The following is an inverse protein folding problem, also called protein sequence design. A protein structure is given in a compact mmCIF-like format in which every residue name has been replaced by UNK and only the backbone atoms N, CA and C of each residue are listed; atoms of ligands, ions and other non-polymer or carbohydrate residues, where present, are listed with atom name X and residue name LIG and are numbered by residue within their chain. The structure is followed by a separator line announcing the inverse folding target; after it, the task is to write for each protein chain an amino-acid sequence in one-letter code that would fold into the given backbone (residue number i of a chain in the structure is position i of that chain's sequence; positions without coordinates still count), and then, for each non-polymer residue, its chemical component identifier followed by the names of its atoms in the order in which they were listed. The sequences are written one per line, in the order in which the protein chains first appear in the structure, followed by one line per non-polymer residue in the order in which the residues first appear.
data_IF_427856942472
#
_entry.id   IF_427856942472
#
_cell.length_a   1.000
_cell.length_b   1.000
_cell.length_c   1.000
_cell.angle_alpha   90.00
_cell.angle_beta   90.00
_cell.angle_gamma   90.00
#
_symmetry.space_group_name_H-M   'P 1'
#
loop_
_entity.id
_entity.type
_entity.pdbx_description
1 polymer ?
#
# COMPACT_ATOMS: atom_id res chain seq x y z
N UNK A 1 22.48 -1.81 -10.03
CA UNK A 1 21.57 -0.66 -9.40
C UNK A 1 23.45 -0.15 -8.36
N UNK A 2 23.54 1.44 -8.43
CA UNK A 2 24.35 1.35 -7.30
C UNK A 2 23.84 2.04 -5.77
N UNK A 3 24.64 1.21 -4.78
CA UNK A 3 24.63 0.91 -3.22
C UNK A 3 25.11 2.42 -2.88
N UNK A 4 24.67 2.91 -1.90
CA UNK A 4 24.73 4.12 -1.58
C UNK A 4 24.29 4.43 -0.17
N UNK A 5 25.79 5.02 0.80
CA UNK A 5 25.57 4.94 2.18
C UNK A 5 24.79 6.14 2.61
N UNK A 6 23.88 5.95 3.90
CA UNK A 6 22.67 6.60 4.29
C UNK A 6 23.54 8.17 4.71
N UNK A 7 23.56 9.10 4.26
CA UNK A 7 23.87 10.70 5.26
C UNK A 7 23.79 10.97 6.76
N UNK A 8 24.90 11.03 7.41
CA UNK A 8 25.02 10.86 9.00
C UNK A 8 23.74 11.48 9.49
N UNK A 9 22.70 12.60 9.10
CA UNK A 9 21.90 13.22 9.58
C UNK A 9 20.78 12.51 8.82
N UNK A 10 20.37 11.67 8.29
CA UNK A 10 19.13 11.48 7.65
C UNK A 10 18.26 10.45 8.95
N UNK A 11 17.43 10.88 9.38
CA UNK A 11 16.25 10.11 10.12
C UNK A 11 15.28 10.05 9.11
N UNK A 12 14.94 8.51 9.27
CA UNK A 12 14.05 7.88 8.08
C UNK A 12 12.55 7.82 8.21
N UNK A 13 12.37 7.92 9.32
CA UNK A 13 11.04 8.36 10.48
C UNK A 13 10.60 9.88 9.67
N UNK A 14 11.52 11.15 10.04
CA UNK A 14 11.10 12.28 9.94
C UNK A 14 10.94 12.42 8.00
N UNK A 15 11.79 11.59 7.56
CA UNK A 15 11.43 11.88 5.68
C UNK A 15 10.77 11.43 5.42
N UNK A 16 10.07 10.36 5.87
CA UNK A 16 9.32 9.88 5.49
C UNK A 16 7.97 9.96 5.58
N UNK A 17 7.62 10.65 6.63
CA UNK A 17 6.27 11.34 7.33
C UNK A 17 5.61 12.84 6.54
N UNK A 18 6.81 13.31 5.26
CA UNK A 18 6.44 14.59 4.47
C UNK A 18 5.51 14.02 3.25
N UNK A 19 5.64 12.34 3.06
CA UNK A 19 4.79 11.57 1.97
C UNK A 19 4.19 10.94 2.21
N UNK A 20 3.08 10.78 1.36
CA UNK A 20 1.89 9.76 1.74
C UNK A 20 1.27 8.93 0.94
N UNK A 21 0.15 7.78 0.91
CA UNK A 21 -0.31 6.68 0.06
C UNK A 21 1.05 6.06 -0.81
N UNK A 22 0.80 5.54 -2.14
CA UNK A 22 1.91 4.87 -2.75
C UNK A 22 3.36 5.43 -2.54
N UNK A 23 3.40 6.40 -3.26
CA UNK A 23 4.85 7.08 -3.08
C UNK A 23 5.46 7.02 -1.90
N UNK A 24 5.17 7.20 -0.78
CA UNK A 24 5.51 6.80 0.99
C UNK A 24 6.27 5.76 1.14
N UNK A 25 5.64 4.65 0.08
CA UNK A 25 5.75 3.13 -0.05
C UNK A 25 6.87 2.84 -0.61
N UNK A 26 6.41 3.68 -2.38
CA UNK A 26 8.13 3.63 -3.27
C UNK A 26 9.10 4.18 -2.73
N UNK A 27 9.14 4.83 -1.87
CA UNK A 27 10.05 5.45 -1.76
C UNK A 27 11.07 4.36 -0.49
N UNK A 28 10.45 4.20 0.57
CA UNK A 28 10.77 2.88 1.58
C UNK A 28 11.07 2.19 0.58
N UNK A 29 11.02 1.61 -0.29
CA UNK A 29 11.68 0.56 -1.19
C UNK A 29 12.68 0.95 -1.81
N UNK A 30 12.75 2.35 -2.81
CA UNK A 30 14.01 2.65 -2.97
C UNK A 30 15.27 2.61 -1.80
N UNK A 31 14.81 3.38 -0.94
CA UNK A 31 15.76 3.27 0.35
C UNK A 31 16.23 1.92 0.66
N UNK A 32 15.24 0.83 0.72
CA UNK A 32 15.76 -0.60 1.22
C UNK A 32 16.45 -0.72 -0.08
N UNK A 33 16.03 -0.68 -1.02
CA UNK A 33 17.25 -1.38 -2.11
C UNK A 33 18.45 -0.52 -2.14
N UNK A 34 18.39 0.54 -1.62
CA UNK A 34 20.21 1.00 -2.22
C UNK A 34 20.24 1.78 -0.73
N UNK A 35 20.50 1.57 0.36
CA UNK A 35 21.47 1.51 1.11
C UNK A 35 21.15 0.65 2.51
N UNK A 36 22.02 -0.40 2.48
CA UNK A 36 21.90 -1.49 3.19
C UNK A 36 21.62 -1.19 4.80
N UNK A 37 22.29 -0.29 5.23
CA UNK A 37 22.25 0.55 6.48
C UNK A 37 20.92 0.58 7.09
N UNK A 38 19.98 1.12 5.94
CA UNK A 38 18.43 1.34 6.83
C UNK A 38 17.25 0.31 5.72
N UNK A 39 18.15 -0.97 5.64
CA UNK A 39 17.78 -1.63 4.35
C UNK A 39 16.56 -2.39 5.55
N UNK A 40 16.38 -2.94 6.45
CA UNK A 40 15.30 -3.60 7.24
C UNK A 40 14.33 -2.53 7.69
N UNK A 41 14.88 -1.76 8.51
CA UNK A 41 14.37 -0.34 8.83
C UNK A 41 13.09 0.16 7.80
N UNK A 42 13.72 0.47 6.80
CA UNK A 42 13.08 0.97 5.54
C UNK A 42 11.58 0.04 5.00
N UNK A 43 12.28 -1.81 5.27
CA UNK A 43 11.18 -2.38 5.22
C UNK A 43 10.12 -2.56 6.17
N UNK A 44 10.22 -2.39 7.28
CA UNK A 44 9.48 -2.23 8.24
C UNK A 44 8.41 -1.40 8.39
N UNK A 45 9.04 0.02 7.90
CA UNK A 45 8.27 0.79 7.75
C UNK A 45 7.23 0.91 6.57
N UNK A 46 7.71 0.27 5.81
CA UNK A 46 6.88 0.06 4.48
C UNK A 46 5.62 -0.85 4.88
N UNK A 47 5.95 -1.79 5.69
CA UNK A 47 4.92 -3.10 6.05
C UNK A 47 4.13 -2.28 7.06
N UNK A 48 4.39 -1.73 7.74
CA UNK A 48 3.25 -0.71 8.94
C UNK A 48 2.57 -0.06 8.31
N UNK A 49 2.94 0.99 7.00
CA UNK A 49 2.59 1.85 6.26
C UNK A 49 1.45 1.10 5.42
N UNK A 50 1.62 0.18 4.70
CA UNK A 50 0.64 -1.26 4.47
C UNK A 50 -0.44 -1.08 4.71
N UNK A 51 -0.05 -1.58 6.08
CA UNK A 51 -1.08 -2.83 6.83
C UNK A 51 -2.05 -1.43 7.33
N UNK A 52 -1.73 -0.26 7.75
CA UNK A 52 -2.37 0.92 8.52
C UNK A 52 -3.06 1.91 7.32
N UNK A 53 -2.43 1.99 6.37
CA UNK A 53 -2.97 3.28 5.27
C UNK A 53 -3.62 2.48 3.81
N UNK A 54 -3.49 1.13 3.65
CA UNK A 54 -3.49 0.39 2.44
C UNK A 54 -4.37 -0.71 2.63
N UNK A 55 -4.86 -1.38 1.15
CA UNK A 55 -5.42 -2.51 1.14
C UNK A 55 -4.58 -3.49 0.17
N UNK A 56 -3.62 -3.02 -0.19
CA UNK A 56 -2.59 -3.58 -1.36
C UNK A 56 -2.09 -4.91 -0.35
N UNK A 57 -2.85 -5.96 -0.27
CA UNK A 57 -2.23 -7.54 -0.03
C UNK A 57 -1.13 -7.65 -0.73
N UNK A 58 -1.17 -7.71 -2.17
CA UNK A 58 0.10 -8.34 -2.71
C UNK A 58 1.17 -7.79 -2.79
N UNK A 59 0.49 -5.93 -1.98
CA UNK A 59 2.49 -5.51 -2.30
C UNK A 59 2.90 -5.84 -0.99
N UNK A 60 2.09 -5.48 0.32
CA UNK A 60 2.23 -6.17 1.53
C UNK A 60 3.12 -7.58 1.26
N UNK A 61 2.42 -8.98 0.75
CA UNK A 61 3.20 -9.57 0.59
C UNK A 61 4.97 -9.78 -0.03
N UNK A 62 5.26 -8.64 -1.23
CA UNK A 62 6.32 -8.72 -2.05
C UNK A 62 7.03 -8.15 -1.12
N UNK A 63 7.13 -7.01 -0.11
CA UNK A 63 7.66 -6.41 0.75
C UNK A 63 8.34 -6.99 2.12
N UNK A 64 6.86 -8.10 2.22
CA UNK A 64 7.13 -9.33 3.34
C UNK A 64 8.55 -9.92 2.98
N UNK A 65 8.29 -10.46 1.51
CA UNK A 65 9.45 -11.77 1.23
C UNK A 65 10.67 -10.88 1.00
N UNK A 66 11.03 -9.48 0.46
CA UNK A 66 12.10 -8.94 0.58
C UNK A 66 12.61 -8.57 1.92
N UNK A 67 12.02 -8.57 2.60
CA UNK A 67 12.54 -8.11 4.13
C UNK A 67 13.22 -9.56 4.46
N UNK A 68 11.87 -10.45 4.31
CA UNK A 68 12.88 -11.67 4.84
C UNK A 68 14.23 -11.97 3.93
N UNK A 69 14.13 -11.93 3.23
CA UNK A 69 15.32 -11.95 2.25
C UNK A 69 16.79 -11.12 2.74
N UNK A 70 16.45 -9.95 3.29
CA UNK A 70 17.32 -9.06 3.97
C UNK A 70 17.57 -9.42 5.00
N UNK A 71 16.52 -9.99 5.81
CA UNK A 71 16.96 -10.55 7.24
C UNK A 71 17.90 -11.89 7.62
N UNK A 72 17.07 -12.65 5.94
CA UNK A 72 18.09 -13.78 6.24
C UNK A 72 19.60 -13.35 5.59
N UNK A 73 19.96 -12.79 4.78
CA UNK A 73 21.32 -12.37 4.01
C UNK A 73 22.51 -11.77 5.46
N UNK A 74 21.03 -11.21 6.55
CA UNK A 74 22.04 -10.69 7.91
C UNK A 74 22.30 -12.24 8.69
N UNK A 75 21.66 -12.89 8.77
CA UNK A 75 21.43 -14.42 9.80
C UNK A 75 20.70 -13.79 10.75
N UNK A 76 19.48 -12.56 10.74
CA UNK A 76 18.66 -12.14 11.61
C UNK A 76 17.15 -13.29 11.36
N UNK A 77 16.40 -13.50 11.90
CA UNK A 77 15.29 -14.05 12.26
C UNK A 77 14.27 -14.00 11.18
N UNK A 78 13.40 -14.21 10.16
CA UNK A 78 12.54 -14.31 9.08
C UNK A 78 11.14 -13.54 9.56
N UNK A 79 10.33 -12.67 9.43
CA UNK A 79 9.07 -12.49 10.21
C UNK A 79 8.07 -13.33 9.41
N UNK A 80 7.01 -13.87 10.00
CA UNK A 80 5.89 -14.89 9.49
C UNK A 80 4.79 -13.72 8.85
N UNK A 81 4.29 -13.96 7.93
CA UNK A 81 3.22 -13.55 6.79
C UNK A 81 1.99 -13.51 8.12
N UNK A 82 1.80 -12.45 8.28
CA UNK A 82 0.59 -12.04 9.28
C UNK A 82 -1.18 -13.05 8.05
N UNK A 83 -1.20 -14.10 8.06
CA UNK A 83 -2.65 -14.47 7.23
C UNK A 83 -3.81 -13.56 7.78
N UNK A 84 -4.20 -13.37 9.03
CA UNK A 84 -5.39 -12.74 9.76
C UNK A 84 -5.47 -11.79 8.75
N UNK A 85 -4.44 -10.99 8.37
CA UNK A 85 -4.57 -9.44 8.17
C UNK A 85 -4.85 -10.16 6.90
N UNK A 86 -4.38 -10.43 5.85
CA UNK A 86 -4.32 -10.93 4.58
C UNK A 86 -5.57 -11.63 4.58
N UNK A 87 -6.38 -11.96 4.75
CA UNK A 87 -7.82 -13.19 4.64
C UNK A 87 -8.65 -11.60 5.16
N UNK A 88 -8.78 -10.99 6.28
CA UNK A 88 -9.59 -10.19 6.82
C UNK A 88 -9.47 -9.02 5.31
N UNK A 89 -8.53 -8.35 5.08
CA UNK A 89 -8.54 -7.25 4.46
C UNK A 89 -8.88 -7.47 2.79
N UNK A 90 -8.71 -9.14 2.36
CA UNK A 90 -9.11 -9.33 1.36
C UNK A 90 -11.32 -9.67 0.94
N UNK A 91 -11.36 -10.60 2.39
CA UNK A 91 -12.56 -10.03 2.81
C UNK A 91 -13.45 -8.52 2.64
N UNK A 92 -13.01 -8.04 3.54
CA UNK A 92 -13.28 -6.51 3.91
C UNK A 92 -13.14 -6.21 2.32
N UNK A 93 -12.61 -5.90 1.73
CA UNK A 93 -12.59 -5.52 0.30
C UNK A 93 -13.53 -5.94 -0.40
N UNK A 94 -13.19 -7.06 -0.52
CA UNK A 94 -14.64 -7.86 -1.70
C UNK A 94 -15.71 -7.23 -0.88
N UNK A 95 -16.38 -7.43 0.11
CA UNK A 95 -17.27 -6.51 0.40
C UNK A 95 -18.00 -5.44 0.44
N UNK A 96 -16.76 -4.75 0.22
CA UNK A 96 -16.63 -3.10 0.28
C UNK A 96 -17.20 -2.88 -1.10
N UNK A 97 -16.47 -3.31 -1.85
CA UNK A 97 -16.73 -3.42 -3.67
C UNK A 97 -18.09 -4.00 -4.19
N UNK A 98 -18.25 -4.90 -3.25
CA UNK A 98 -20.12 -5.58 -3.61
C UNK A 98 -20.83 -3.99 -2.97
N UNK A 99 -20.96 -3.24 -1.41
CA UNK A 99 -22.02 -2.57 -1.28
C UNK A 99 -21.67 -1.47 -1.79
N UNK A 100 -19.98 -1.22 -2.66
CA UNK A 100 -20.34 0.27 -3.50
C UNK A 100 -20.92 0.34 -4.60
N UNK A 101 -20.35 -0.82 -5.51
CA UNK A 101 -20.94 -1.01 -6.42
C UNK A 101 -22.60 -1.37 -6.57
N UNK A 102 -23.00 -1.76 -5.75
CA UNK A 102 -24.57 -1.93 -5.34
C UNK A 102 -25.30 -0.60 -5.35
N UNK A 103 -24.84 0.50 -4.24
CA UNK A 103 -24.78 1.92 -4.27
C UNK A 103 -24.53 2.90 -5.86
N UNK A 104 -23.78 2.63 -6.30
CA UNK A 104 -23.55 3.06 -7.84
C UNK A 104 -24.63 2.81 -8.72
N UNK A 105 -24.91 1.56 -8.66
CA UNK A 105 -25.89 1.16 -9.50
C UNK A 105 -27.15 1.75 -9.12
N UNK A 106 -27.63 2.06 -7.87
CA UNK A 106 -28.46 2.90 -7.75
C UNK A 106 -28.70 4.02 -7.73
N UNK A 107 -28.31 4.84 -7.42
CA UNK A 107 -27.38 6.31 -8.03
C UNK A 107 -27.58 6.22 -9.59
N UNK A 108 -27.21 5.60 -10.51
CA UNK A 108 -27.48 5.34 -11.58
C UNK A 108 -28.59 5.07 -12.32
N UNK A 109 -29.87 3.70 -11.50
CA UNK A 109 -31.08 3.80 -11.95
C UNK A 109 -31.69 5.34 -11.76
N UNK A 110 -31.33 6.02 -10.40
CA UNK A 110 -31.92 6.68 -10.15
C UNK A 110 -31.76 7.99 -10.47
N UNK A 111 -30.49 8.67 -11.35
CA UNK A 111 -30.37 9.42 -12.67
C UNK A 111 -29.85 10.72 -11.51
N UNK A 112 -28.95 10.35 -10.23
CA UNK A 112 -28.68 11.48 -9.29
C UNK A 112 -27.21 11.76 -9.54
N UNK A 113 -27.44 12.82 -10.38
CA UNK A 113 -25.51 13.05 -10.89
C UNK A 113 -24.54 13.26 -9.77
N UNK A 114 -24.67 13.98 -8.49
CA UNK A 114 -23.71 14.35 -7.60
C UNK A 114 -23.69 12.93 -7.26
N UNK A 115 -24.85 12.03 -6.71
CA UNK A 115 -24.43 10.68 -5.90
C UNK A 115 -23.74 9.90 -6.78
N UNK A 116 -24.02 9.97 -8.08
CA UNK A 116 -22.75 9.44 -9.24
C UNK A 116 -21.57 9.66 -8.91
N UNK A 117 -21.31 10.88 -9.18
CA UNK A 117 -19.51 11.34 -9.29
C UNK A 117 -18.99 10.70 -8.13
N UNK A 118 -20.05 11.03 -6.37
CA UNK A 118 -19.34 10.57 -5.51
C UNK A 118 -19.25 9.33 -5.23
N UNK A 119 -19.91 8.71 -6.24
CA UNK A 119 -19.53 6.92 -6.27
C UNK A 119 -18.77 6.27 -7.14
N UNK A 120 -18.35 7.45 -7.96
CA UNK A 120 -17.42 6.90 -9.13
C UNK A 120 -16.00 6.94 -8.44
N UNK A 121 -16.14 8.47 -7.70
CA UNK A 121 -14.70 8.53 -6.81
C UNK A 121 -14.19 7.64 -5.79
N UNK A 122 -15.31 7.36 -5.07
CA UNK A 122 -15.64 5.95 -3.88
C UNK A 122 -14.92 5.11 -4.62
N UNK A 123 -15.39 4.86 -5.26
CA UNK A 123 -14.86 3.27 -5.96
C UNK A 123 -13.55 3.39 -6.89
N UNK A 124 -13.01 4.69 -7.52
CA UNK A 124 -11.99 5.03 -7.60
C UNK A 124 -10.87 4.98 -6.27
N UNK A 125 -11.29 5.49 -5.42
CA UNK A 125 -10.33 5.21 -3.81
C UNK A 125 -10.08 4.04 -3.34
N UNK A 126 -11.36 3.03 -3.86
CA UNK A 126 -10.98 1.61 -3.14
C UNK A 126 -10.06 1.06 -4.00
N UNK A 127 -9.82 1.11 -5.15
CA UNK A 127 -9.10 0.49 -6.26
C UNK A 127 -7.76 1.09 -6.05
N UNK A 128 -7.39 2.27 -6.02
CA UNK A 128 -6.40 2.99 -5.33
C UNK A 128 -5.87 2.42 -3.85
N UNK A 129 -6.65 2.42 -3.01
CA UNK A 129 -6.46 2.13 -2.01
C UNK A 129 -5.70 0.04 -1.86
N UNK A 130 -6.90 -0.86 -2.82
CA UNK A 130 -5.97 -1.64 -3.23
C UNK A 130 -4.69 -1.59 -4.33
N UNK A 131 -3.61 -1.43 -4.69
CA UNK A 131 -2.90 -0.86 -5.57
C UNK A 131 -3.34 -1.11 -7.24
N UNK A 132 -4.52 -0.82 -7.55
CA UNK A 132 -5.20 -1.29 -8.85
C UNK A 132 -5.24 0.30 -9.62
N UNK A 133 -3.94 0.69 -10.24
CA UNK A 133 -3.76 2.23 -10.43
C UNK A 133 -4.53 2.07 -11.48
N UNK A 134 -4.61 1.43 -12.16
CA UNK A 134 -5.66 1.19 -13.60
C UNK A 134 -6.86 1.62 -13.63
N UNK A 135 -7.86 0.40 -12.79
CA UNK A 135 -8.96 1.02 -12.33
C UNK A 135 -9.47 2.04 -11.87
N UNK A 136 -8.53 2.25 -10.86
CA UNK A 136 -8.69 3.51 -9.98
C UNK A 136 -8.60 5.06 -11.29
N UNK A 137 -7.76 5.32 -12.02
CA UNK A 137 -7.65 5.83 -13.03
C UNK A 137 -9.13 6.65 -13.83
N UNK A 138 -9.79 4.91 -14.17
CA UNK A 138 -10.76 4.54 -14.91
C UNK A 138 -12.27 5.44 -14.32
N UNK A 139 -12.10 5.06 -12.65
CA UNK A 139 -12.80 5.48 -12.17
C UNK A 139 -12.90 7.05 -11.62
N UNK A 140 -12.03 7.81 -11.49
CA UNK A 140 -11.88 9.16 -11.39
C UNK A 140 -11.89 10.13 -12.39
N UNK A 141 -12.04 9.25 -14.20
CA UNK A 141 -12.24 10.14 -15.24
C UNK A 141 -13.65 10.29 -15.69
#
# INVERSE_FOLDING_TARGET
MAIVEAPEHLVLSNYIENYHGHVRVDRLLFIAERCPSLQVEAYQHAIADIKANSRDVNRYLEVLRKMNAALAAHGKSVEPTDSTWVEDTRRDTKQLFEVRNAELSNYLNNMIKESIRIGLNDLGDLHYACGDLNNAQKNYA
#
